data_IF_589589645735
#
_entry.id   IF_589589645735
#
_cell.length_a   1.000
_cell.length_b   1.000
_cell.length_c   1.000
_cell.angle_alpha   90.00
_cell.angle_beta   90.00
_cell.angle_gamma   90.00
#
_symmetry.space_group_name_H-M   'P 1'
#
loop_
_entity.id
_entity.type
_entity.pdbx_description
1 polymer ?
#
# COMPACT_ATOMS: atom_id res chain seq x y z
N UNK A 1 -2.35 -0.54 -9.30
CA UNK A 1 -2.95 -1.02 -10.58
C UNK A 1 -3.70 -2.39 -9.77
N UNK A 2 -3.11 -2.80 -8.90
CA UNK A 2 -4.16 -4.17 -8.43
C UNK A 2 -5.72 -4.09 -7.90
N UNK A 3 -5.87 -2.90 -7.53
CA UNK A 3 -7.22 -2.75 -6.96
C UNK A 3 -8.01 -2.62 -7.89
N UNK A 4 -7.75 -2.24 -9.27
CA UNK A 4 -8.30 -1.98 -10.21
C UNK A 4 -8.65 -3.27 -11.13
N UNK A 5 -8.66 -4.29 -11.13
CA UNK A 5 -8.50 -5.59 -11.82
C UNK A 5 -9.48 -6.16 -11.80
N UNK A 6 -10.68 -5.82 -10.77
CA UNK A 6 -12.02 -6.74 -10.57
C UNK A 6 -12.95 -5.01 -10.76
N UNK A 7 -12.46 -3.99 -10.44
CA UNK A 7 -13.68 -2.72 -10.37
C UNK A 7 -14.87 -2.90 -11.87
N UNK A 8 -14.88 -3.95 -13.00
CA UNK A 8 -15.80 -4.78 -13.68
C UNK A 8 -16.81 -5.78 -12.96
N UNK A 9 -16.95 -6.12 -11.77
CA UNK A 9 -17.23 -7.24 -10.65
C UNK A 9 -18.42 -5.97 -10.15
N UNK A 10 -19.52 -6.74 -9.80
CA UNK A 10 -20.87 -6.09 -8.92
C UNK A 10 -19.73 -5.84 -7.96
N UNK A 11 -20.26 -4.96 -6.92
CA UNK A 11 -20.39 -5.25 -5.32
C UNK A 11 -18.61 -5.77 -5.02
N UNK A 12 -17.73 -5.19 -5.57
CA UNK A 12 -16.51 -5.58 -5.75
C UNK A 12 -15.56 -4.24 -5.15
N UNK A 13 -15.21 -4.31 -3.90
CA UNK A 13 -14.57 -3.34 -2.61
C UNK A 13 -12.92 -3.20 -2.41
N UNK A 14 -12.16 -2.91 -2.78
CA UNK A 14 -10.93 -2.26 -2.63
C UNK A 14 -10.49 -1.46 -1.63
N UNK A 15 -9.68 -1.47 -0.51
CA UNK A 15 -9.64 -0.51 0.60
C UNK A 15 -8.12 -0.02 0.02
N UNK A 16 -7.55 0.95 -0.06
CA UNK A 16 -6.04 1.45 -0.23
C UNK A 16 -5.65 2.45 0.63
N UNK A 17 -4.90 2.10 1.72
CA UNK A 17 -4.35 2.75 2.67
C UNK A 17 -2.78 3.32 2.87
N UNK A 18 -3.02 3.94 3.32
CA UNK A 18 -1.83 5.13 4.23
C UNK A 18 -1.62 4.89 5.28
N UNK A 19 -0.36 5.81 5.76
CA UNK A 19 -0.48 6.06 6.93
C UNK A 19 -1.58 7.35 7.64
N UNK A 20 -0.97 8.68 6.73
CA UNK A 20 -2.23 9.86 7.13
C UNK A 20 -2.78 9.86 6.20
N UNK A 21 -3.84 10.55 6.58
CA UNK A 21 -4.97 11.07 4.71
C UNK A 21 -4.26 12.18 4.42
N UNK A 22 -3.36 13.07 4.87
CA UNK A 22 -2.46 13.60 4.36
C UNK A 22 -1.62 13.27 3.41
N UNK A 23 -1.13 11.86 3.60
CA UNK A 23 -0.43 11.01 2.90
C UNK A 23 -1.06 10.50 1.82
N UNK A 24 -1.88 10.97 1.55
CA UNK A 24 -3.11 10.01 0.51
C UNK A 24 -3.44 11.29 -0.44
N UNK A 25 -3.33 12.21 0.20
CA UNK A 25 -3.52 13.58 -0.61
C UNK A 25 -2.81 14.55 -1.51
N UNK A 26 -1.68 14.49 -0.77
CA UNK A 26 -0.25 15.11 -1.37
C UNK A 26 0.45 15.06 -2.70
N UNK A 27 0.51 16.13 -3.18
CA UNK A 27 0.90 15.61 -4.81
C UNK A 27 1.46 14.62 -5.29
N UNK A 28 1.32 14.43 -6.91
CA UNK A 28 1.99 12.87 -7.54
C UNK A 28 0.98 11.54 -6.21
N UNK A 29 0.65 11.34 -5.25
CA UNK A 29 0.06 10.43 -4.09
C UNK A 29 -1.08 10.03 -4.48
N UNK A 30 -1.74 8.62 -3.68
CA UNK A 30 -2.47 7.69 -4.30
C UNK A 30 -3.64 8.50 -4.90
N UNK A 31 -4.32 9.72 -4.21
CA UNK A 31 -5.57 10.47 -4.71
C UNK A 31 -5.31 11.01 -6.09
N UNK A 32 -4.44 12.24 -5.97
CA UNK A 32 -4.36 12.51 -7.21
C UNK A 32 -4.08 12.10 -7.82
N UNK A 33 -3.44 10.80 -8.08
CA UNK A 33 -2.72 9.74 -9.66
C UNK A 33 -3.72 9.05 -9.84
N UNK A 34 -4.87 8.65 -8.80
CA UNK A 34 -6.30 7.70 -9.19
C UNK A 34 -7.16 8.97 -9.68
N UNK A 35 -7.36 10.42 -9.50
CA UNK A 35 -7.72 11.19 -10.39
C UNK A 35 -7.43 11.10 -12.08
N UNK A 36 -6.06 11.41 -11.96
CA UNK A 36 -5.47 11.14 -13.17
C UNK A 36 -5.50 10.31 -14.60
N UNK A 37 -5.73 9.10 -13.56
CA UNK A 37 -6.08 7.49 -14.28
C UNK A 37 -7.24 7.41 -14.74
N UNK A 38 -8.05 7.78 -13.70
CA UNK A 38 -9.92 7.55 -14.15
C UNK A 38 -10.80 8.44 -14.64
N UNK A 39 -10.22 9.67 -14.38
CA UNK A 39 -11.01 11.04 -15.03
C UNK A 39 -12.11 10.62 -14.70
N UNK A 40 -13.17 10.30 -16.08
CA UNK A 40 -14.73 10.40 -16.02
C UNK A 40 -14.85 9.00 -15.44
N UNK A 41 -14.77 7.78 -16.03
CA UNK A 41 -14.64 6.73 -16.08
C UNK A 41 -15.41 6.00 -14.52
N UNK A 42 -14.80 6.69 -14.04
CA UNK A 42 -15.95 6.34 -12.41
C UNK A 42 -15.65 7.64 -11.78
N UNK A 43 -17.16 7.78 -10.30
CA UNK A 43 -17.41 8.44 -9.99
C UNK A 43 -16.53 8.61 -8.24
N UNK A 44 -15.90 9.82 -7.96
CA UNK A 44 -15.16 10.55 -6.88
C UNK A 44 -16.40 11.06 -6.41
N UNK A 45 -15.91 10.83 -4.92
CA UNK A 45 -16.91 10.96 -3.63
C UNK A 45 -15.86 11.78 -2.64
N UNK A 46 -15.98 12.72 -2.75
CA UNK A 46 -14.99 13.63 -2.06
C UNK A 46 -15.35 13.79 -0.26
N UNK A 47 -16.09 13.40 -0.02
CA UNK A 47 -17.20 13.11 1.23
C UNK A 47 -16.58 11.98 1.62
N UNK A 48 -16.66 10.79 1.07
CA UNK A 48 -15.81 9.20 1.24
C UNK A 48 -14.71 8.67 0.70
N UNK A 49 -14.14 9.79 0.23
CA UNK A 49 -12.88 9.54 -0.29
C UNK A 49 -12.77 8.08 -0.76
N UNK A 50 -13.75 7.83 -1.97
CA UNK A 50 -13.91 6.67 -2.55
C UNK A 50 -13.76 7.10 -4.10
N UNK A 51 -13.84 5.65 -4.96
CA UNK A 51 -14.18 5.78 -6.82
C UNK A 51 -15.91 4.78 -6.13
N UNK A 52 -16.67 5.20 -7.05
CA UNK A 52 -17.91 4.56 -7.67
C UNK A 52 -17.59 3.79 -8.52
N UNK A 53 -17.72 2.74 -9.52
CA UNK A 53 -17.56 2.51 -10.75
C UNK A 53 -19.43 2.20 -11.18
N UNK A 54 -19.00 2.22 -12.74
CA UNK A 54 -20.15 1.65 -13.62
C UNK A 54 -20.95 0.60 -13.02
N UNK A 55 -20.34 -0.69 -12.45
CA UNK A 55 -20.32 -1.93 -12.13
C UNK A 55 -21.12 -1.86 -10.49
N UNK A 56 -20.86 -0.79 -9.95
CA UNK A 56 -21.07 -0.65 -8.60
C UNK A 56 -20.05 -1.05 -7.60
N UNK A 57 -18.77 -1.25 -8.59
CA UNK A 57 -17.69 -1.74 -7.56
C UNK A 57 -17.07 -0.42 -6.76
N UNK A 58 -16.24 -0.51 -5.45
CA UNK A 58 -15.81 1.07 -5.03
C UNK A 58 -14.37 0.46 -5.16
N UNK A 59 -13.60 1.40 -5.01
CA UNK A 59 -12.13 1.77 -4.43
C UNK A 59 -12.37 2.74 -3.31
N UNK A 60 -11.94 2.35 -2.26
CA UNK A 60 -11.98 3.43 -0.84
C UNK A 60 -10.29 3.76 -0.62
N UNK A 61 -10.74 4.87 -0.05
CA UNK A 61 -8.89 5.53 0.58
C UNK A 61 -8.62 5.77 1.97
N UNK A 62 -8.50 5.50 2.49
CA UNK A 62 -8.35 5.27 4.05
C UNK A 62 -6.55 5.26 4.68
N UNK A 63 -7.34 5.25 5.55
CA UNK A 63 -5.46 5.55 6.90
C UNK A 63 -5.51 5.18 7.86
N UNK A 64 -4.80 4.34 8.68
CA UNK A 64 -4.47 3.96 10.48
C UNK A 64 -3.26 4.62 10.46
N UNK A 65 -3.49 5.63 11.22
CA UNK A 65 -2.39 6.53 11.95
C UNK A 65 -2.25 6.29 13.19
N UNK A 66 -3.21 6.15 14.23
CA UNK A 66 -3.29 5.79 15.60
C UNK A 66 -3.48 4.17 15.39
N UNK A 67 -2.90 3.57 16.68
CA UNK A 67 -2.97 2.04 16.99
C UNK A 67 -4.71 1.87 17.41
N UNK A 68 -5.38 2.44 17.48
CA UNK A 68 -6.91 2.35 17.53
C UNK A 68 -7.85 2.57 16.11
N UNK A 69 -7.43 3.56 15.28
CA UNK A 69 -7.36 3.63 14.01
C UNK A 69 -8.32 2.37 12.66
N UNK A 70 -7.33 1.18 13.71
CA UNK A 70 -7.94 0.04 12.94
C UNK A 70 -9.23 -0.30 12.73
N UNK A 71 -10.11 0.07 14.16
CA UNK A 71 -11.46 -0.38 14.11
C UNK A 71 -12.85 0.58 13.82
N UNK A 72 -12.37 1.25 13.10
CA UNK A 72 -13.07 2.14 11.99
C UNK A 72 -13.59 1.70 10.95
N UNK A 73 -12.38 0.09 10.25
CA UNK A 73 -12.97 -0.80 9.50
C UNK A 73 -13.59 -1.87 9.98
N UNK A 74 -14.11 -1.95 11.45
CA UNK A 74 -15.08 -2.79 11.73
C UNK A 74 -16.31 -3.07 11.01
N UNK A 75 -16.99 -4.01 10.81
CA UNK A 75 -18.10 -4.11 10.03
C UNK A 75 -18.00 -4.08 8.18
N UNK A 76 -16.37 -3.72 8.03
CA UNK A 76 -16.46 -4.05 6.39
C UNK A 76 -16.15 -5.18 6.18
N UNK A 77 -15.73 -4.99 4.72
CA UNK A 77 -15.18 -6.38 3.89
C UNK A 77 -15.19 -5.38 2.28
N UNK A 78 -13.58 -6.09 2.27
CA UNK A 78 -12.96 -5.74 1.33
C UNK A 78 -12.75 -7.16 0.70
N UNK A 79 -12.23 -7.10 -0.60
CA UNK A 79 -11.89 -8.27 -1.59
C UNK A 79 -10.34 -7.93 -2.07
N UNK A 80 -10.28 -7.06 -1.91
CA UNK A 80 -8.76 -6.07 -1.91
C UNK A 80 -8.05 -5.46 -1.06
N UNK A 81 -6.97 -5.77 -0.47
CA UNK A 81 -6.25 -4.59 0.89
C UNK A 81 -4.64 -4.06 0.42
N UNK A 82 -4.38 -2.51 -0.50
CA UNK A 82 -3.78 -2.80 -0.07
C UNK A 82 -2.52 -1.40 0.48
N UNK A 83 -1.74 -1.64 1.02
CA UNK A 83 -1.05 -0.93 2.20
C UNK A 83 -0.09 -0.31 0.92
N UNK A 84 0.19 0.81 1.08
CA UNK A 84 0.92 1.92 0.59
C UNK A 84 2.03 2.00 1.70
N UNK A 85 3.28 2.44 1.64
CA UNK A 85 4.37 2.44 2.85
C UNK A 85 4.20 1.60 4.04
N UNK A 86 4.31 0.36 3.47
CA UNK A 86 4.08 -0.70 5.20
C UNK A 86 4.52 -0.86 5.96
N UNK A 87 5.68 -0.22 5.86
CA UNK A 87 7.12 -0.13 7.23
C UNK A 87 6.77 0.77 7.84
N UNK A 88 5.32 1.90 7.22
CA UNK A 88 5.15 2.77 8.40
C UNK A 88 4.24 2.63 9.40
N UNK A 89 3.28 1.23 9.33
CA UNK A 89 2.50 0.53 10.21
C UNK A 89 3.27 -0.26 11.33
N UNK A 90 2.29 -0.52 12.30
CA UNK A 90 2.73 -1.77 13.38
C UNK A 90 2.12 -2.71 12.64
N UNK A 91 2.43 -4.18 12.93
CA UNK A 91 2.11 -5.46 12.62
C UNK A 91 0.75 -5.71 12.76
N UNK A 92 0.60 -5.34 14.02
CA UNK A 92 -0.97 -5.69 14.48
C UNK A 92 -2.26 -4.89 13.55
N UNK A 93 -1.76 -3.75 13.11
CA UNK A 93 -2.94 -2.73 12.52
C UNK A 93 -2.94 -3.78 11.09
N UNK A 94 -1.91 -4.44 10.54
CA UNK A 94 -1.48 -4.86 9.11
C UNK A 94 -2.14 -6.41 9.24
N UNK A 95 -2.19 -6.95 10.32
CA UNK A 95 -2.67 -8.17 10.95
C UNK A 95 -4.47 -8.05 10.83
N UNK A 96 -4.62 -6.88 11.37
CA UNK A 96 -6.00 -6.52 12.14
C UNK A 96 -7.02 -6.72 10.68
N UNK A 97 -6.22 -6.03 9.63
CA UNK A 97 -6.61 -6.10 8.52
C UNK A 97 -7.57 -7.47 7.44
N UNK A 98 -6.48 -8.41 7.99
CA UNK A 98 -7.21 -9.87 7.25
C UNK A 98 -8.35 -10.23 7.89
N UNK A 99 -8.89 -9.57 9.05
CA UNK A 99 -9.78 -9.50 9.12
C UNK A 99 -11.45 -9.11 8.47
N UNK A 100 -10.96 -8.12 7.51
CA UNK A 100 -11.83 -7.58 6.64
C UNK A 100 -11.77 -8.19 5.25
N UNK A 101 -10.97 -8.95 4.93
CA UNK A 101 -10.68 -9.90 3.72
C UNK A 101 -11.32 -10.28 3.65
N UNK A 102 -12.84 -10.20 3.24
CA UNK A 102 -13.64 -10.92 3.17
C UNK A 102 -14.74 -11.64 1.47
N UNK A 103 -15.55 -11.84 1.40
CA UNK A 103 -16.31 -11.78 0.26
C UNK A 103 -17.37 -13.03 0.32
N UNK A 104 -18.52 -12.28 -0.69
CA UNK A 104 -19.85 -13.43 -0.71
C UNK A 104 -19.22 -14.70 -1.24
N UNK A 105 -19.84 -15.70 -1.09
CA UNK A 105 -19.93 -17.36 -1.52
C UNK A 105 -20.14 -17.17 -3.17
N UNK A 106 -20.83 -16.29 -3.97
CA UNK A 106 -21.20 -16.59 -5.26
C UNK A 106 -20.28 -15.24 -6.05
N UNK A 107 -19.41 -14.69 -4.89
CA UNK A 107 -18.37 -13.75 -6.18
C UNK A 107 -17.09 -14.43 -6.56
N UNK A 108 -16.86 -14.34 -7.33
CA UNK A 108 -15.41 -15.17 -8.17
C UNK A 108 -14.63 -14.36 -8.24
N UNK A 109 -14.03 -13.72 -7.03
CA UNK A 109 -12.96 -13.03 -6.86
C UNK A 109 -12.05 -12.96 -5.96
N UNK A 110 -10.33 -13.18 -5.97
CA UNK A 110 -9.59 -13.51 -4.96
C UNK A 110 -9.40 -12.74 -4.00
N UNK A 111 -9.40 -13.09 -2.83
CA UNK A 111 -9.06 -12.19 -1.83
C UNK A 111 -7.38 -11.88 -1.45
N UNK A 112 -7.07 -10.65 -1.80
CA UNK A 112 -5.74 -10.30 -1.59
C UNK A 112 -5.48 -9.27 -1.20
N UNK A 113 -4.30 -8.96 -0.13
CA UNK A 113 -3.78 -7.88 0.66
C UNK A 113 -2.22 -7.94 -0.60
N UNK A 114 -1.87 -6.80 -0.92
CA UNK A 114 -0.74 -6.35 -1.57
C UNK A 114 -0.10 -5.05 -1.01
N UNK A 115 1.23 -4.79 -0.82
CA UNK A 115 1.64 -3.65 -0.22
C UNK A 115 3.11 -3.41 -1.05
N UNK A 116 3.53 -1.69 -1.09
CA UNK A 116 4.65 -1.54 -0.96
C UNK A 116 5.20 -0.62 -0.23
N UNK A 117 6.33 -0.86 -0.29
CA UNK A 117 7.25 0.03 0.76
C UNK A 117 8.87 -0.36 0.58
N UNK A 118 9.64 1.25 1.02
CA UNK A 118 10.81 0.62 1.20
C UNK A 118 11.17 0.33 2.50
N UNK A 119 12.47 0.13 2.94
CA UNK A 119 13.10 -0.71 3.41
C UNK A 119 13.21 0.80 4.73
N UNK A 120 12.79 0.63 6.16
CA UNK A 120 13.26 1.17 6.98
C UNK A 120 11.58 2.08 7.86
N UNK A 121 11.44 2.91 8.88
CA UNK A 121 10.14 3.09 9.90
C UNK A 121 10.22 2.08 10.29
N UNK A 122 9.05 2.23 11.50
CA UNK A 122 8.72 1.13 12.45
C UNK A 122 8.62 0.02 12.19
N UNK A 123 8.05 -0.08 11.24
CA UNK A 123 7.55 -1.48 10.62
C UNK A 123 8.61 -2.43 9.88
N UNK A 124 10.06 -1.62 9.94
CA UNK A 124 10.82 -2.39 9.55
C UNK A 124 11.05 -3.62 9.57
N UNK A 125 11.66 -3.91 11.03
CA UNK A 125 11.81 -5.55 11.19
C UNK A 125 10.52 -6.39 11.08
N UNK A 126 9.56 -6.32 10.96
CA UNK A 126 8.35 -7.37 10.98
C UNK A 126 8.09 -7.35 10.10
N UNK A 127 7.98 -6.43 8.65
CA UNK A 127 7.91 -6.49 7.45
C UNK A 127 8.89 -7.43 6.80
N UNK A 128 10.84 -7.25 6.63
CA UNK A 128 11.52 -8.46 6.72
C UNK A 128 11.51 -9.55 7.54
N UNK A 129 11.25 -9.75 8.83
CA UNK A 129 11.16 -11.32 8.26
C UNK A 129 9.62 -11.62 8.50
N UNK A 130 8.67 -10.95 8.14
CA UNK A 130 7.12 -11.57 7.60
C UNK A 130 7.58 -12.17 5.93
N UNK A 131 7.96 -11.42 5.38
CA UNK A 131 7.82 -11.16 3.87
C UNK A 131 9.66 -12.08 3.17
N UNK A 132 10.82 -11.63 3.65
CA UNK A 132 11.96 -11.85 3.44
C UNK A 132 12.52 -12.85 4.02
N UNK A 133 12.55 -13.42 5.33
CA UNK A 133 12.83 -14.50 6.03
C UNK A 133 11.99 -15.75 6.01
N UNK A 134 10.34 -15.43 6.42
CA UNK A 134 9.50 -16.21 6.80
C UNK A 134 8.75 -16.41 5.37
N UNK A 135 8.64 -15.61 4.49
CA UNK A 135 7.76 -15.48 3.85
C UNK A 135 7.41 -16.44 2.56
N UNK A 136 8.57 -17.07 1.82
CA UNK A 136 8.53 -18.64 1.72
C UNK A 136 7.64 -19.91 1.78
N UNK A 137 7.72 -20.06 3.43
CA UNK A 137 6.99 -20.99 3.92
C UNK A 137 5.70 -20.77 4.28
N UNK A 138 5.06 -19.48 3.91
CA UNK A 138 3.96 -19.26 4.90
C UNK A 138 3.32 -18.88 3.16
N UNK A 139 3.80 -18.87 1.81
CA UNK A 139 3.08 -18.47 0.71
C UNK A 139 2.85 -16.92 0.47
N UNK A 140 3.82 -15.99 1.06
CA UNK A 140 3.88 -14.77 1.18
C UNK A 140 5.11 -14.42 -0.09
N UNK A 141 4.50 -13.89 -0.81
CA UNK A 141 5.73 -13.20 -2.28
C UNK A 141 6.41 -11.93 -2.08
N UNK A 142 7.53 -12.12 -2.11
CA UNK A 142 8.65 -10.55 -1.62
C UNK A 142 8.85 -10.38 -3.32
N UNK A 143 8.49 -9.39 -3.89
CA UNK A 143 8.80 -8.96 -5.22
C UNK A 143 10.09 -7.89 -5.14
N UNK A 144 11.44 -7.55 -5.36
CA UNK A 144 12.38 -6.96 -5.39
C UNK A 144 11.95 -5.62 -6.35
N UNK A 145 12.36 -4.96 -6.34
CA UNK A 145 11.81 -3.18 -7.36
C UNK A 145 13.63 -2.94 -6.93
N UNK A 146 13.67 -2.66 -7.91
CA UNK A 146 15.81 -1.70 -7.89
C UNK A 146 15.06 -0.63 -8.51
N UNK A 147 15.81 0.39 -8.82
CA UNK A 147 16.24 2.11 -9.01
C UNK A 147 16.35 1.50 -10.35
N UNK A 148 17.20 0.46 -11.18
CA UNK A 148 17.50 0.69 -12.86
C UNK A 148 16.35 0.14 -12.81
N UNK A 149 15.08 -0.60 -12.62
CA UNK A 149 13.68 -1.39 -13.42
C UNK A 149 12.82 -0.38 -13.53
N UNK A 150 12.96 1.43 -13.06
CA UNK A 150 12.20 2.24 -13.22
C UNK A 150 12.95 3.17 -14.74
N UNK A 151 11.85 2.76 -15.92
CA UNK A 151 12.66 3.56 -16.92
C UNK A 151 12.08 5.24 -16.96
N UNK A 152 10.84 5.55 -15.96
CA UNK A 152 10.27 6.96 -15.59
C UNK A 152 11.10 7.66 -15.34
N UNK A 153 12.45 7.36 -14.39
CA UNK A 153 12.76 7.80 -13.22
C UNK A 153 14.39 8.84 -14.17
N UNK A 154 14.16 9.75 -13.63
CA UNK A 154 15.95 10.32 -13.96
C UNK A 154 16.64 9.74 -12.70
N UNK A 155 17.29 8.97 -13.58
CA UNK A 155 18.35 8.41 -12.19
C UNK A 155 19.34 8.88 -11.77
N UNK A 156 19.67 9.59 -12.44
CA UNK A 156 21.05 10.53 -12.27
C UNK A 156 20.76 11.30 -11.06
N UNK A 157 19.64 12.17 -11.51
CA UNK A 157 18.90 13.30 -10.72
C UNK A 157 18.35 12.86 -9.08
N UNK A 158 17.76 11.72 -9.38
CA UNK A 158 17.48 11.09 -7.95
C UNK A 158 18.49 10.07 -7.34
N UNK A 159 19.97 9.82 -7.69
CA UNK A 159 21.01 9.30 -7.19
C UNK A 159 21.39 10.62 -6.44
N UNK A 160 21.67 11.82 -7.09
CA UNK A 160 22.14 12.95 -6.94
C UNK A 160 21.37 13.28 -5.51
N UNK A 161 19.96 13.45 -5.54
CA UNK A 161 19.45 13.81 -4.26
C UNK A 161 19.05 12.91 -3.11
N UNK A 162 19.40 11.82 -3.32
CA UNK A 162 20.00 10.53 -2.23
C UNK A 162 20.96 10.50 -1.37
N UNK A 163 22.08 11.52 -2.10
CA UNK A 163 23.60 11.90 -1.54
C UNK A 163 23.50 12.85 -0.19
N UNK A 164 22.31 13.56 -0.06
CA UNK A 164 21.81 14.22 1.06
C UNK A 164 21.47 13.83 2.37
N UNK A 165 21.18 12.44 2.41
CA UNK A 165 20.59 11.72 2.96
C UNK A 165 21.86 10.73 3.71
N UNK A 166 21.20 10.65 5.18
CA UNK A 166 22.40 10.13 5.82
C UNK A 166 22.74 8.31 5.03
N UNK A 167 23.95 7.75 5.40
CA UNK A 167 24.44 6.16 4.69
C UNK A 167 23.45 5.72 4.84
N UNK A 168 22.60 5.29 6.05
CA UNK A 168 21.63 3.73 6.23
C UNK A 168 20.59 4.39 5.48
N UNK A 169 19.80 5.74 5.63
CA UNK A 169 18.99 5.93 4.74
C UNK A 169 19.04 5.47 3.15
N UNK A 170 19.63 6.31 2.45
CA UNK A 170 20.57 6.45 1.29
C UNK A 170 20.23 4.72 0.70
N UNK A 171 21.14 3.68 1.38
CA UNK A 171 21.39 2.41 1.49
C UNK A 171 19.88 1.74 0.92
N UNK A 172 19.06 2.02 2.41
CA UNK A 172 17.45 1.54 1.60
C UNK A 172 17.17 2.30 0.82
N UNK A 173 16.97 3.71 0.23
CA UNK A 173 16.20 3.79 -0.84
C UNK A 173 16.93 3.33 -2.05
N UNK A 174 17.98 3.58 -2.02
CA UNK A 174 18.82 3.20 -3.40
C UNK A 174 18.77 1.95 -3.74
N UNK A 175 19.03 1.18 -2.45
CA UNK A 175 19.41 -0.52 -3.34
C UNK A 175 18.50 -1.53 -2.33
N UNK A 176 17.22 -0.62 -2.09
CA UNK A 176 16.37 -1.87 -0.96
C UNK A 176 16.86 -2.23 -0.28
N UNK A 177 17.72 -2.03 0.45
CA UNK A 177 18.30 -2.68 1.38
C UNK A 177 17.77 -3.20 3.07
N UNK A 178 17.25 -4.42 2.93
CA UNK A 178 16.74 -4.87 4.13
C UNK A 178 17.95 -5.01 5.15
N UNK A 179 18.98 -4.98 5.09
CA UNK A 179 20.22 -5.12 5.98
C UNK A 179 20.42 -3.77 7.03
N UNK A 180 20.30 -2.72 5.87
CA UNK A 180 20.77 -1.77 6.67
C UNK A 180 19.85 -0.87 7.80
N UNK A 181 19.82 -0.76 9.05
CA UNK A 181 19.47 0.03 9.57
C UNK A 181 20.34 0.74 10.92
N UNK A 182 19.61 1.74 11.59
CA UNK A 182 20.11 2.61 12.05
C UNK A 182 19.92 1.88 13.79
N UNK A 183 21.61 2.10 14.36
CA UNK A 183 22.05 1.53 15.67
C UNK A 183 21.27 2.27 16.70
N UNK A 184 20.46 1.75 17.52
CA UNK A 184 19.35 2.14 18.55
C UNK A 184 18.18 2.84 18.05
N UNK A 185 17.72 1.76 17.39
CA UNK A 185 16.22 1.82 17.02
C UNK A 185 15.27 0.59 17.56
#
# INVERSE_FOLDING_TARGET
MGALQFVHVPHYSALLLRRTYADLSKAASLIPRSKEWLGNKAHWSELHHRWTFPSGALIEFGYIQNAQDVFQYQSSEYQYIGFDELTQFLEFQYRYMFSRLRRKAAMDVPLRIRSASNPGGVGHEWVKRRFLEEGRHFGRVFVPATLDENPHLDRAEYVRSLNELDPITRRQYLNGDWTARKAGG
#
